data_IF_797032372892
#
_entry.id   IF_797032372892
#
_cell.length_a   1.000
_cell.length_b   1.000
_cell.length_c   1.000
_cell.angle_alpha   90.00
_cell.angle_beta   90.00
_cell.angle_gamma   90.00
#
_symmetry.space_group_name_H-M   'P 1'
#
loop_
_entity.id
_entity.type
_entity.pdbx_description
1 polymer ?
#
# COMPACT_ATOMS: atom_id res chain seq x y z
N UNK A 1 -36.20 26.74 -14.74
CA UNK A 1 -35.22 26.64 -14.76
C UNK A 1 -34.42 28.03 -14.74
N UNK A 2 -33.00 27.43 -13.37
CA UNK A 2 -32.21 28.44 -13.41
C UNK A 2 -31.22 28.79 -14.60
N UNK A 3 -31.15 29.69 -15.51
CA UNK A 3 -29.78 29.70 -16.52
C UNK A 3 -28.31 30.09 -15.68
N UNK A 4 -27.74 29.50 -15.44
CA UNK A 4 -26.22 29.40 -14.86
C UNK A 4 -25.52 30.51 -15.86
N UNK A 5 -25.10 31.24 -14.97
CA UNK A 5 -24.47 32.33 -15.27
C UNK A 5 -23.34 32.18 -16.00
N UNK A 6 -22.70 32.53 -17.14
CA UNK A 6 -21.62 32.92 -17.77
C UNK A 6 -20.34 32.70 -16.93
N UNK A 7 -19.15 31.98 -17.19
CA UNK A 7 -18.16 31.22 -16.88
C UNK A 7 -17.28 32.57 -17.23
N UNK A 8 -17.20 33.93 -16.19
CA UNK A 8 -15.97 35.20 -16.24
C UNK A 8 -14.32 34.76 -16.77
N UNK A 9 -14.12 35.14 -17.77
CA UNK A 9 -12.84 34.64 -18.20
C UNK A 9 -12.03 34.97 -17.33
N UNK A 10 -10.80 33.86 -16.64
CA UNK A 10 -10.32 34.15 -15.86
C UNK A 10 -9.22 35.24 -16.28
N UNK A 11 -8.37 36.31 -15.02
CA UNK A 11 -7.51 36.99 -15.08
C UNK A 11 -6.38 36.61 -15.85
N UNK A 12 -5.91 37.48 -16.80
CA UNK A 12 -4.56 37.49 -17.53
C UNK A 12 -3.24 36.86 -16.58
N UNK A 13 -2.70 35.63 -17.09
CA UNK A 13 -1.75 35.21 -16.25
C UNK A 13 -1.09 36.30 -16.17
N UNK A 14 -0.73 36.91 -14.42
CA UNK A 14 0.29 37.87 -14.04
C UNK A 14 1.98 37.06 -14.85
N UNK A 15 2.75 37.61 -15.22
CA UNK A 15 4.05 37.51 -15.65
C UNK A 15 5.15 36.75 -14.47
N UNK A 16 5.06 35.50 -14.35
CA UNK A 16 5.85 34.95 -13.39
C UNK A 16 7.07 35.40 -13.32
N UNK A 17 7.74 34.94 -12.39
CA UNK A 17 9.81 35.17 -12.98
C UNK A 17 9.98 34.01 -13.44
N UNK A 18 10.78 33.91 -14.26
CA UNK A 18 11.38 32.65 -14.99
C UNK A 18 11.79 31.34 -14.55
N UNK A 19 11.32 30.51 -14.36
CA UNK A 19 11.28 29.15 -14.09
C UNK A 19 13.28 29.12 -13.90
N UNK A 20 13.51 29.18 -12.89
CA UNK A 20 15.24 28.61 -13.21
C UNK A 20 15.42 27.71 -12.63
N UNK A 21 15.61 26.58 -13.55
CA UNK A 21 16.08 25.22 -13.12
C UNK A 21 17.16 24.61 -12.19
N UNK A 22 16.58 24.44 -10.37
CA UNK A 22 17.78 24.65 -9.51
C UNK A 22 18.59 23.68 -9.81
N UNK A 23 18.11 22.40 -10.34
CA UNK A 23 18.93 20.87 -10.29
C UNK A 23 19.54 21.12 -11.94
N UNK A 24 21.18 21.20 -12.02
CA UNK A 24 21.81 20.78 -13.19
C UNK A 24 21.50 19.48 -13.69
N UNK A 25 21.70 19.94 -15.43
CA UNK A 25 21.47 19.12 -15.91
C UNK A 25 21.88 17.61 -15.63
N UNK A 26 21.51 16.57 -15.77
CA UNK A 26 21.90 15.10 -15.32
C UNK A 26 23.70 15.03 -16.21
N UNK A 27 24.27 14.40 -15.81
CA UNK A 27 26.17 14.23 -16.04
C UNK A 27 25.59 13.39 -17.69
N UNK A 28 26.16 14.05 -18.66
CA UNK A 28 25.66 12.40 -20.04
C UNK A 28 26.97 11.47 -19.46
N UNK A 29 27.60 11.09 -18.23
CA UNK A 29 28.40 10.74 -18.45
C UNK A 29 27.97 9.30 -17.33
N UNK A 30 26.92 9.45 -16.57
CA UNK A 30 26.48 8.77 -15.89
C UNK A 30 25.75 7.47 -16.33
N UNK A 31 26.33 6.13 -16.08
CA UNK A 31 25.93 4.95 -16.57
C UNK A 31 24.26 4.87 -16.62
N UNK A 32 24.07 4.75 -18.28
CA UNK A 32 22.41 4.42 -18.25
C UNK A 32 21.97 3.02 -17.62
N UNK A 33 21.16 3.22 -16.91
CA UNK A 33 20.76 2.09 -16.21
C UNK A 33 20.49 1.08 -17.38
N UNK A 34 21.22 -0.21 -17.36
CA UNK A 34 21.29 -1.07 -18.50
C UNK A 34 19.90 -1.46 -19.81
N UNK A 35 20.26 -1.28 -20.66
CA UNK A 35 18.76 -1.60 -21.67
C UNK A 35 18.30 -3.09 -21.40
N UNK A 36 17.46 -3.66 -20.87
CA UNK A 36 17.24 -5.17 -20.86
C UNK A 36 16.33 -5.33 -21.73
N UNK A 37 16.74 -6.47 -22.89
CA UNK A 37 15.70 -6.69 -24.02
C UNK A 37 14.70 -7.59 -23.56
N UNK A 38 13.20 -7.83 -23.94
CA UNK A 38 12.24 -8.75 -23.63
C UNK A 38 11.98 -9.36 -24.65
N UNK A 39 11.12 -10.26 -24.36
CA UNK A 39 11.06 -11.29 -26.04
C UNK A 39 10.06 -10.77 -26.49
N UNK A 40 9.02 -9.84 -26.28
CA UNK A 40 8.85 -9.26 -27.30
C UNK A 40 9.07 -8.17 -28.15
N UNK A 41 10.35 -7.98 -28.38
CA UNK A 41 11.11 -7.13 -28.57
C UNK A 41 11.15 -5.19 -27.76
N UNK A 42 10.75 -5.25 -26.72
CA UNK A 42 10.80 -3.96 -26.24
C UNK A 42 12.04 -3.91 -25.10
N UNK A 43 12.99 -2.79 -25.03
CA UNK A 43 13.98 -2.31 -24.69
C UNK A 43 13.44 -1.79 -23.30
N UNK A 44 13.75 -2.36 -22.16
CA UNK A 44 13.40 -1.81 -20.51
C UNK A 44 14.91 -1.26 -20.08
N UNK A 45 14.63 0.33 -19.32
CA UNK A 45 15.71 0.49 -18.54
C UNK A 45 15.48 -0.02 -17.24
N UNK A 46 16.47 -0.85 -16.97
CA UNK A 46 16.44 -1.67 -15.79
C UNK A 46 16.64 -0.66 -14.40
N UNK A 47 16.01 0.36 -14.07
CA UNK A 47 16.23 1.33 -12.83
C UNK A 47 16.24 0.60 -11.66
N UNK A 48 17.11 0.87 -10.54
CA UNK A 48 17.14 0.68 -9.55
C UNK A 48 15.75 0.97 -7.97
N UNK A 49 15.05 0.11 -7.86
CA UNK A 49 13.79 0.59 -7.16
C UNK A 49 13.86 1.44 -6.27
N UNK A 50 13.53 2.77 -6.15
CA UNK A 50 13.70 3.66 -5.37
C UNK A 50 13.95 3.31 -3.81
N UNK A 51 14.46 3.60 -3.00
CA UNK A 51 14.04 3.10 -1.47
C UNK A 51 12.67 3.70 -0.95
N UNK A 52 12.19 3.29 0.16
CA UNK A 52 11.21 3.67 0.53
C UNK A 52 11.26 4.94 1.47
N UNK A 53 10.25 5.37 1.05
CA UNK A 53 10.37 7.16 2.29
C UNK A 53 10.80 7.10 3.76
N UNK A 54 11.29 7.87 4.27
CA UNK A 54 11.96 7.99 5.46
C UNK A 54 10.61 7.60 6.49
N UNK A 55 9.61 7.86 6.28
CA UNK A 55 8.10 8.01 7.04
C UNK A 55 7.71 6.04 7.02
N UNK A 56 7.83 6.35 5.50
CA UNK A 56 7.43 4.54 5.61
C UNK A 56 8.39 3.52 6.48
N UNK A 57 9.61 3.64 6.03
CA UNK A 57 10.69 3.15 6.98
C UNK A 57 10.59 3.59 8.07
N UNK A 58 9.91 4.24 8.56
CA UNK A 58 10.06 3.96 10.38
C UNK A 58 8.51 3.50 10.67
N UNK A 59 7.91 3.45 10.24
CA UNK A 59 6.60 3.03 10.30
C UNK A 59 6.20 1.02 10.66
N UNK A 60 7.61 0.52 9.43
CA UNK A 60 7.68 -0.77 9.30
C UNK A 60 8.84 -1.38 10.06
N UNK A 61 9.49 -0.30 10.74
CA UNK A 61 10.24 -0.71 11.86
C UNK A 61 9.31 -0.62 12.90
N UNK A 62 8.42 0.16 13.33
CA UNK A 62 7.57 -0.47 14.35
C UNK A 62 6.56 -1.54 14.39
N UNK A 63 6.42 -1.88 12.91
CA UNK A 63 5.51 -2.72 12.27
C UNK A 63 6.45 -4.18 12.42
N UNK A 64 7.64 -4.63 12.27
CA UNK A 64 7.87 -5.37 12.56
C UNK A 64 8.30 -6.06 14.62
N UNK A 65 8.66 -4.91 15.16
CA UNK A 65 8.05 -5.59 16.62
C UNK A 65 6.93 -5.59 17.35
N UNK A 66 6.04 -5.16 16.59
CA UNK A 66 4.20 -5.57 16.82
C UNK A 66 4.44 -6.81 16.56
N UNK A 67 4.39 -7.20 14.95
CA UNK A 67 4.23 -8.51 14.50
C UNK A 67 4.94 -9.41 15.04
N UNK A 68 6.38 -9.00 15.43
CA UNK A 68 6.72 -10.27 16.46
C UNK A 68 6.51 -10.23 17.86
N UNK A 69 6.17 -9.31 18.29
CA UNK A 69 4.85 -9.39 19.40
C UNK A 69 3.71 -10.32 19.29
N UNK A 70 3.25 -10.26 18.40
CA UNK A 70 1.88 -10.78 17.90
C UNK A 70 2.23 -12.05 17.51
N UNK A 71 2.96 -12.75 16.80
CA UNK A 71 3.45 -14.25 16.75
C UNK A 71 3.92 -14.92 18.35
N UNK A 72 4.24 -14.30 19.14
CA UNK A 72 4.63 -15.06 20.25
C UNK A 72 3.16 -14.91 20.91
N UNK A 73 2.73 -14.10 21.23
CA UNK A 73 1.64 -13.70 21.77
C UNK A 73 0.60 -15.20 21.29
N UNK A 74 0.34 -14.96 19.85
CA UNK A 74 -0.59 -15.23 19.03
C UNK A 74 -0.16 -16.49 18.67
N UNK A 75 0.03 -17.89 19.12
CA UNK A 75 0.93 -18.55 18.13
C UNK A 75 0.04 -19.06 17.07
N UNK A 76 -1.28 -19.31 17.05
CA UNK A 76 -2.34 -19.98 16.43
C UNK A 76 -3.22 -19.00 15.23
N UNK A 77 -3.16 -19.68 14.32
CA UNK A 77 -4.44 -18.87 12.97
C UNK A 77 -5.82 -18.32 13.70
N UNK A 78 -5.91 -16.89 13.53
CA UNK A 78 -6.94 -16.39 13.99
C UNK A 78 -8.10 -16.14 12.95
N UNK A 79 -7.58 -16.41 11.75
CA UNK A 79 -8.29 -16.08 10.67
C UNK A 79 -9.13 -17.68 10.81
N UNK A 80 -8.77 -18.81 10.62
CA UNK A 80 -9.67 -20.15 10.96
C UNK A 80 -10.43 -20.09 9.46
N UNK A 81 -9.68 -20.39 8.08
CA UNK A 81 -10.42 -20.54 7.26
C UNK A 81 -11.14 -21.37 6.81
N UNK A 82 -10.62 -22.68 7.36
CA UNK A 82 -11.33 -23.79 7.76
C UNK A 82 -11.50 -24.05 8.87
N UNK A 83 -12.93 -24.56 9.15
CA UNK A 83 -12.84 -24.90 10.51
C UNK A 83 -12.40 -26.18 11.23
N UNK A 84 -11.28 -26.96 10.93
CA UNK A 84 -10.41 -27.35 11.07
C UNK A 84 -8.76 -27.22 11.23
N UNK A 85 -9.27 -25.96 10.96
CA UNK A 85 -7.73 -24.92 11.15
C UNK A 85 -7.02 -25.33 12.18
N UNK A 86 -5.95 -25.82 12.23
CA UNK A 86 -4.64 -26.20 13.51
C UNK A 86 -3.62 -25.20 12.86
N UNK A 87 -3.51 -24.27 11.94
CA UNK A 87 -2.00 -23.85 11.70
C UNK A 87 -1.51 -22.80 12.67
N UNK A 88 0.02 -22.93 12.66
CA UNK A 88 0.40 -22.10 13.39
C UNK A 88 0.63 -20.73 12.40
N UNK A 89 0.70 -19.88 13.35
CA UNK A 89 0.45 -18.34 12.69
C UNK A 89 1.68 -18.04 12.52
N UNK A 90 2.14 -17.72 11.36
CA UNK A 90 3.24 -17.10 10.57
C UNK A 90 3.51 -15.25 9.71
N UNK A 91 2.13 -14.94 9.99
CA UNK A 91 1.80 -13.71 8.81
C UNK A 91 0.86 -12.97 10.36
N UNK A 92 0.94 -11.37 9.99
CA UNK A 92 -0.31 -10.78 10.68
C UNK A 92 -0.61 -9.87 9.44
N UNK A 93 -1.95 -10.24 9.51
CA UNK A 93 -2.72 -9.90 8.52
C UNK A 93 -3.93 -8.60 9.25
N UNK A 94 -4.07 -7.89 7.70
CA UNK A 94 -4.97 -7.13 8.42
C UNK A 94 -6.39 -6.86 7.97
N UNK A 95 -7.14 -6.78 8.83
CA UNK A 95 -8.74 -6.76 8.85
C UNK A 95 -9.25 -5.90 7.97
N UNK A 96 -9.12 -4.53 8.38
CA UNK A 96 -8.99 -3.38 6.85
C UNK A 96 -7.73 -3.35 6.04
N UNK A 97 -8.07 -3.34 4.95
CA UNK A 97 -6.59 -2.92 4.19
C UNK A 97 -5.86 -1.81 4.02
N UNK A 98 -4.62 -1.32 4.39
CA UNK A 98 -4.11 -0.10 4.32
C UNK A 98 -4.82 0.93 3.03
N UNK A 99 -4.89 -0.07 1.71
CA UNK A 99 -5.47 0.98 0.31
C UNK A 99 -6.81 1.78 1.12
N UNK A 100 -7.70 1.09 1.92
CA UNK A 100 -8.73 1.19 2.48
C UNK A 100 -8.69 2.36 4.01
N UNK A 101 -7.32 2.58 4.19
CA UNK A 101 -7.37 3.51 5.59
C UNK A 101 -6.91 2.27 6.27
N UNK A 102 -6.78 1.26 6.62
CA UNK A 102 -6.10 0.35 7.33
C UNK A 102 -5.03 0.54 7.96
N UNK A 103 -4.86 1.09 9.91
CA UNK A 103 -3.42 1.24 10.14
C UNK A 103 -2.64 -0.26 10.12
N UNK A 104 -1.54 0.04 9.87
CA UNK A 104 -0.65 -1.53 10.12
C UNK A 104 0.05 -1.40 10.92
N UNK A 105 -0.20 -0.35 12.23
CA UNK A 105 0.09 -0.49 13.72
C UNK A 105 -1.03 -0.59 14.62
N UNK A 106 -1.80 -0.77 13.88
CA UNK A 106 -3.03 -0.81 14.76
C UNK A 106 -3.88 -2.27 15.23
N UNK A 107 -3.37 -2.62 16.36
CA UNK A 107 -3.34 -4.09 16.80
C UNK A 107 -4.71 -4.53 16.98
N UNK A 108 -5.65 -4.07 17.08
CA UNK A 108 -7.48 -4.09 16.62
C UNK A 108 -7.70 -4.34 15.19
N UNK A 109 -6.59 -3.86 14.44
CA UNK A 109 -6.54 -3.96 12.76
C UNK A 109 -6.14 -5.45 12.49
N UNK A 110 -5.07 -6.01 13.49
CA UNK A 110 -4.15 -6.69 13.10
C UNK A 110 -4.68 -8.08 13.69
N UNK A 111 -4.80 -9.61 12.91
CA UNK A 111 -4.92 -10.47 13.29
C UNK A 111 -3.83 -11.41 12.56
N UNK A 112 -3.67 -12.67 13.50
CA UNK A 112 -2.12 -13.62 13.09
C UNK A 112 -2.83 -14.57 12.12
N UNK A 113 -2.11 -15.06 11.19
CA UNK A 113 -2.49 -16.19 10.08
C UNK A 113 -1.88 -17.00 9.95
N UNK A 114 -2.24 -18.36 9.52
CA UNK A 114 -1.08 -19.61 8.57
C UNK A 114 -1.26 -18.88 7.78
N UNK A 115 -0.16 -19.82 6.53
CA UNK A 115 -0.25 -19.11 5.28
C UNK A 115 -1.71 -19.60 4.37
N UNK A 116 -2.01 -20.92 4.64
CA UNK A 116 -2.78 -21.06 3.61
C UNK A 116 -4.22 -20.62 4.24
N UNK A 117 -4.67 -19.95 5.45
CA UNK A 117 -5.52 -19.10 5.69
C UNK A 117 -5.35 -17.81 5.58
N UNK A 118 -4.02 -16.84 5.57
CA UNK A 118 -3.73 -16.08 4.66
C UNK A 118 -4.27 -15.80 3.16
N UNK A 119 -3.89 -16.80 2.60
CA UNK A 119 -4.03 -16.70 1.05
C UNK A 119 -5.48 -16.93 0.69
N UNK A 120 -6.51 -17.64 1.36
CA UNK A 120 -7.43 -17.92 1.12
C UNK A 120 -8.48 -16.78 1.53
N UNK A 121 -7.91 -16.35 2.32
CA UNK A 121 -8.53 -14.43 2.64
C UNK A 121 -8.33 -13.40 1.92
N UNK A 122 -7.13 -13.73 1.04
CA UNK A 122 -6.83 -12.50 0.17
C UNK A 122 -7.03 -12.68 -1.60
N UNK A 123 -7.33 -14.42 -1.67
CA UNK A 123 -8.33 -14.97 -2.83
C UNK A 123 -9.75 -14.52 -3.00
N UNK A 124 -10.08 -14.55 -1.61
CA UNK A 124 -11.89 -14.56 -1.96
C UNK A 124 -12.53 -13.40 -0.67
N UNK A 125 -12.12 -12.26 -1.22
CA UNK A 125 -12.72 -11.18 -0.02
C UNK A 125 -13.75 -11.00 0.33
N UNK A 126 -15.02 -11.82 -0.88
CA UNK A 126 -16.66 -11.08 -0.43
C UNK A 126 -16.94 -12.01 1.00
N UNK A 127 -15.94 -13.31 0.59
CA UNK A 127 -16.53 -14.48 1.49
C UNK A 127 -15.41 -14.33 2.91
N UNK A 128 -14.18 -13.87 3.05
CA UNK A 128 -13.73 -13.42 3.93
C UNK A 128 -14.20 -12.07 4.49
N UNK A 129 -14.88 -11.03 3.91
CA UNK A 129 -16.28 -9.90 4.53
C UNK A 129 -17.41 -10.74 5.30
N UNK A 130 -17.64 -11.66 4.62
CA UNK A 130 -19.07 -12.81 5.44
C UNK A 130 -19.05 -12.99 6.49
N UNK A 131 -17.17 -14.08 6.83
CA UNK A 131 -17.05 -14.43 7.81
C UNK A 131 -16.13 -13.64 8.87
N UNK A 132 -15.98 -12.06 8.41
CA UNK A 132 -15.59 -11.17 9.49
C UNK A 132 -14.38 -11.92 9.50
N UNK A 133 -13.25 -11.43 9.07
CA UNK A 133 -11.77 -11.75 9.20
C UNK A 133 -11.42 -10.84 7.73
N UNK A 134 -12.53 -9.47 6.93
CA UNK A 134 -12.00 -8.95 6.69
C UNK A 134 -12.89 -7.34 6.42
N UNK A 135 -12.44 -6.83 6.57
CA UNK A 135 -13.78 -5.28 6.56
C UNK A 135 -13.32 -4.14 5.60
N UNK A 136 -14.20 -3.48 5.10
CA UNK A 136 -14.52 -2.86 3.76
C UNK A 136 -14.31 -1.45 4.60
N UNK A 137 -12.71 -0.69 4.14
CA UNK A 137 -12.92 0.26 5.32
C UNK A 137 -13.78 1.35 4.43
N UNK A 138 -14.43 2.57 5.69
CA UNK A 138 -15.28 3.23 5.60
C UNK A 138 -13.98 4.68 4.84
N UNK A 139 -14.29 4.56 3.39
CA UNK A 139 -13.45 5.95 2.75
C UNK A 139 -14.36 7.42 3.21
N UNK A 140 -14.22 8.16 4.29
CA UNK A 140 -14.76 9.46 4.45
C UNK A 140 -15.65 9.41 5.51
N UNK A 141 -15.69 8.20 6.68
CA UNK A 141 -16.91 8.25 7.69
C UNK A 141 -15.35 9.22 8.49
N UNK A 142 -15.51 10.35 8.54
CA UNK A 142 -14.33 11.29 9.82
C UNK A 142 -15.52 11.33 10.68
N UNK A 143 -14.68 10.74 11.83
CA UNK A 143 -15.11 10.53 13.62
C UNK A 143 -14.42 11.59 14.04
#
# INVERSE_FOLDING_TARGET
MRRRKPLERRSELKAKKPWTRKVPLADPERPTAELVELENGMTLRRMPLAPRSAKQTALYVARRLLVRRLLEERPWCEIQWDDRCQGRSVDADEIVLRSQGGSILDEANLQTACRACHDAKHAHPNAAEARGVYRRGTHGEAA
#
